data_IF_441670064555
#
_entry.id   IF_441670064555
#
_cell.length_a   1.000
_cell.length_b   1.000
_cell.length_c   1.000
_cell.angle_alpha   90.00
_cell.angle_beta   90.00
_cell.angle_gamma   90.00
#
_symmetry.space_group_name_H-M   'P 1'
#
loop_
_entity.id
_entity.type
_entity.pdbx_description
1 polymer ?
#
# COMPACT_ATOMS: atom_id res chain seq x y z
N UNK A 1 -24.31 -17.07 20.84
CA UNK A 1 -24.36 -15.98 20.34
C UNK A 1 -23.47 -14.68 20.89
N UNK A 2 -24.07 -14.68 22.46
CA UNK A 2 -23.71 -13.86 23.26
C UNK A 2 -22.07 -14.23 23.85
N UNK A 3 -22.50 -15.78 23.91
CA UNK A 3 -20.92 -16.31 24.22
C UNK A 3 -20.16 -16.43 23.52
N UNK A 4 -20.05 -16.29 22.05
CA UNK A 4 -19.21 -16.30 20.76
C UNK A 4 -18.80 -14.82 20.77
N UNK A 5 -19.31 -13.56 21.19
CA UNK A 5 -18.95 -12.30 21.63
C UNK A 5 -18.25 -11.98 22.64
N UNK A 6 -18.44 -12.50 24.02
CA UNK A 6 -17.28 -12.80 24.96
C UNK A 6 -15.95 -13.48 24.96
N UNK A 7 -15.90 -14.12 23.81
CA UNK A 7 -14.54 -14.87 23.56
C UNK A 7 -13.85 -14.27 22.60
N UNK A 8 -14.72 -13.29 21.32
CA UNK A 8 -13.92 -12.41 20.17
C UNK A 8 -13.72 -11.25 21.43
N UNK A 9 -14.28 -10.40 22.36
CA UNK A 9 -14.43 -9.51 22.93
C UNK A 9 -12.84 -9.64 24.02
N UNK A 10 -12.65 -11.09 24.84
CA UNK A 10 -12.10 -11.52 25.68
C UNK A 10 -10.15 -11.46 24.76
N UNK A 11 -10.47 -11.86 23.51
CA UNK A 11 -9.24 -12.11 22.40
C UNK A 11 -8.56 -11.29 22.26
N UNK A 12 -9.96 -9.71 21.55
CA UNK A 12 -9.37 -8.62 21.26
C UNK A 12 -8.95 -7.27 22.22
N UNK A 13 -9.50 -8.04 23.23
CA UNK A 13 -9.16 -6.84 24.58
C UNK A 13 -7.58 -7.42 25.40
N UNK A 14 -6.89 -8.46 24.95
CA UNK A 14 -6.03 -8.84 25.49
C UNK A 14 -4.93 -8.02 24.85
N UNK A 15 -3.83 -7.92 25.94
CA UNK A 15 -2.17 -7.19 25.95
C UNK A 15 -1.38 -7.50 24.66
N UNK A 16 -2.01 -8.84 24.16
CA UNK A 16 -1.40 -9.75 22.93
C UNK A 16 -1.93 -9.23 21.44
N UNK A 17 -3.10 -8.90 21.48
CA UNK A 17 -4.02 -8.63 20.12
C UNK A 17 -3.23 -6.85 20.57
N UNK A 18 -1.93 -7.28 19.07
CA UNK A 18 -1.62 -6.13 18.52
C UNK A 18 -1.62 -6.21 17.29
N UNK A 19 -1.21 -5.67 16.40
CA UNK A 19 -1.31 -5.67 14.82
C UNK A 19 -0.26 -6.65 14.99
N UNK A 20 0.37 -7.43 14.14
CA UNK A 20 1.41 -8.00 13.31
C UNK A 20 2.50 -7.15 12.73
N UNK A 21 2.18 -6.21 12.36
CA UNK A 21 3.33 -5.32 11.49
C UNK A 21 3.05 -3.89 12.20
N UNK A 22 2.69 -3.41 13.30
CA UNK A 22 2.08 -2.33 13.86
C UNK A 22 2.52 -2.48 15.15
N UNK A 23 3.21 -1.80 15.77
CA UNK A 23 3.17 -2.17 17.50
C UNK A 23 1.74 -1.01 18.38
N UNK A 24 0.82 -1.35 17.58
CA UNK A 24 -0.65 -0.42 18.02
C UNK A 24 -1.47 -1.76 18.76
N UNK A 25 -2.62 -1.71 19.18
CA UNK A 25 -3.44 -2.02 19.76
C UNK A 25 -4.61 -1.78 18.88
N UNK A 26 -5.63 -2.80 19.00
CA UNK A 26 -6.56 -2.60 18.07
C UNK A 26 -7.77 -1.24 19.19
N UNK A 27 -8.62 -0.59 18.36
CA UNK A 27 -9.43 0.30 18.95
C UNK A 27 -10.36 0.37 19.89
N UNK A 28 -10.65 0.33 21.09
CA UNK A 28 -11.33 -0.36 22.12
C UNK A 28 -13.05 0.18 21.47
N UNK A 29 -13.40 0.91 20.77
CA UNK A 29 -14.58 0.87 20.39
C UNK A 29 -14.79 -0.37 19.62
N UNK A 30 -14.14 -1.00 19.17
CA UNK A 30 -14.89 -2.41 18.55
C UNK A 30 -15.41 -2.93 19.41
N UNK A 31 -15.24 -3.17 20.81
CA UNK A 31 -15.47 -4.16 21.98
C UNK A 31 -17.14 -3.47 22.20
N UNK A 32 -17.36 -2.24 21.56
CA UNK A 32 -18.59 -1.73 22.53
C UNK A 32 -19.51 -1.84 20.89
N UNK A 33 -19.18 -1.69 19.78
CA UNK A 33 -19.95 -2.70 18.59
C UNK A 33 -19.97 -4.07 18.74
N UNK A 34 -18.85 -4.64 18.89
CA UNK A 34 -19.38 -6.31 19.00
C UNK A 34 -20.54 -6.50 20.44
N UNK A 35 -20.23 -5.92 21.77
CA UNK A 35 -21.55 -6.61 22.35
C UNK A 35 -22.81 -5.81 22.10
N UNK A 36 -23.13 -4.69 21.43
CA UNK A 36 -24.21 -4.48 21.34
C UNK A 36 -25.01 -4.61 19.46
N UNK A 37 -23.63 -5.38 18.82
CA UNK A 37 -24.45 -6.78 17.98
C UNK A 37 -25.92 -7.34 18.26
N UNK A 38 -26.81 -7.23 17.38
CA UNK A 38 -28.06 -8.29 17.68
C UNK A 38 -28.50 -8.99 16.57
N UNK A 39 -28.66 -10.07 16.87
CA UNK A 39 -28.96 -11.28 15.48
C UNK A 39 -29.75 -10.49 14.58
N UNK A 40 -30.54 -10.00 14.66
CA UNK A 40 -31.09 -9.11 13.32
C UNK A 40 -29.88 -8.77 12.57
N UNK A 41 -28.65 -7.66 13.01
CA UNK A 41 -27.97 -7.15 12.35
C UNK A 41 -26.93 -8.15 11.69
N UNK A 42 -26.54 -9.01 12.70
CA UNK A 42 -25.93 -10.69 11.10
C UNK A 42 -26.76 -10.66 10.30
N UNK A 43 -28.20 -11.46 10.32
CA UNK A 43 -29.11 -11.26 9.28
C UNK A 43 -29.12 -10.35 8.36
N UNK A 44 -29.05 -9.40 8.67
CA UNK A 44 -28.76 -7.81 7.87
C UNK A 44 -27.77 -7.87 7.17
N UNK A 45 -26.80 -7.57 7.91
CA UNK A 45 -25.07 -7.21 7.09
C UNK A 45 -24.86 -8.43 6.51
N UNK A 46 -24.81 -9.69 6.99
CA UNK A 46 -24.32 -10.80 6.33
C UNK A 46 -25.19 -11.81 5.67
N UNK A 47 -26.46 -11.73 6.20
CA UNK A 47 -27.31 -12.50 5.12
C UNK A 47 -28.27 -12.14 3.83
N UNK A 48 -28.13 -11.08 3.97
CA UNK A 48 -29.04 -9.61 3.29
C UNK A 48 -30.17 -9.93 3.85
N UNK A 49 -30.44 -10.71 4.54
CA UNK A 49 -32.44 -10.75 5.21
C UNK A 49 -32.75 -9.84 6.33
N UNK A 50 -34.18 -9.57 6.66
CA UNK A 50 -34.71 -9.31 7.73
C UNK A 50 -35.43 -10.19 8.64
N UNK A 51 -35.59 -11.22 8.35
CA UNK A 51 -35.94 -12.75 9.01
C UNK A 51 -35.05 -14.03 8.42
N UNK A 52 -35.36 -15.17 9.52
CA UNK A 52 -34.80 -16.22 9.79
C UNK A 52 -35.50 -17.18 8.16
N UNK A 53 -34.47 -17.87 7.43
CA UNK A 53 -34.84 -18.62 6.37
C UNK A 53 -34.18 -19.99 6.19
N UNK A 54 -34.32 -21.12 5.25
CA UNK A 54 -33.57 -22.28 5.33
C UNK A 54 -32.98 -21.37 4.11
N UNK A 55 -31.42 -21.95 4.31
CA UNK A 55 -30.50 -21.45 3.27
C UNK A 55 -30.87 -22.23 1.63
N UNK A 56 -31.30 -21.98 0.39
CA UNK A 56 -31.21 -22.25 -0.53
C UNK A 56 -29.97 -21.87 -1.59
N UNK A 57 -29.55 -22.87 -2.32
CA UNK A 57 -28.79 -22.94 -3.01
C UNK A 57 -28.65 -22.84 -4.94
N UNK A 58 -27.94 -22.06 -5.11
CA UNK A 58 -28.27 -21.75 -6.57
C UNK A 58 -27.44 -21.96 -7.40
N UNK A 59 -27.82 -22.88 -8.90
CA UNK A 59 -26.70 -23.02 -9.81
C UNK A 59 -26.90 -22.33 -10.77
N UNK A 60 -25.95 -22.38 -11.48
CA UNK A 60 -26.06 -21.42 -12.92
C UNK A 60 -26.19 -22.86 -13.64
N UNK A 61 -26.99 -23.09 -14.86
CA UNK A 61 -27.00 -24.57 -15.79
C UNK A 61 -25.93 -24.80 -16.41
N UNK A 62 -25.12 -23.70 -17.19
CA UNK A 62 -24.02 -23.55 -17.63
C UNK A 62 -22.66 -23.62 -17.43
N UNK A 63 -22.74 -23.29 -15.98
CA UNK A 63 -21.17 -23.33 -14.92
C UNK A 63 -21.27 -24.17 -13.93
N UNK A 64 -20.02 -24.85 -13.83
CA UNK A 64 -20.13 -26.32 -13.06
C UNK A 64 -18.90 -25.65 -11.80
N UNK A 65 -18.78 -24.50 -11.69
CA UNK A 65 -17.32 -23.61 -10.96
C UNK A 65 -18.07 -23.20 -10.01
N UNK A 66 -19.05 -22.74 -9.98
CA UNK A 66 -19.95 -21.65 -9.04
C UNK A 66 -21.20 -22.40 -7.84
N UNK A 67 -21.15 -21.98 -6.93
CA UNK A 67 -22.76 -22.18 -5.81
C UNK A 67 -22.91 -20.92 -5.39
N UNK A 68 -24.17 -20.24 -5.28
CA UNK A 68 -24.34 -19.33 -4.81
C UNK A 68 -25.42 -19.61 -3.45
N UNK A 69 -25.49 -19.08 -2.47
CA UNK A 69 -26.10 -19.07 -1.54
C UNK A 69 -27.22 -17.75 -1.15
N UNK A 70 -28.18 -18.06 -0.78
CA UNK A 70 -28.84 -16.99 -0.37
C UNK A 70 -30.21 -18.03 0.74
N UNK A 71 -31.04 -16.83 1.57
CA UNK A 71 -31.91 -17.28 2.59
C UNK A 71 -32.52 -17.35 1.46
N UNK A 72 -34.23 -18.01 2.12
CA UNK A 72 -35.66 -18.93 1.52
C UNK A 72 -36.01 -16.98 1.27
N UNK A 73 -35.59 -16.61 2.69
CA UNK A 73 -36.45 -15.23 2.88
C UNK A 73 -35.70 -13.87 2.14
N UNK A 74 -34.85 -13.78 1.76
CA UNK A 74 -34.40 -12.84 0.67
C UNK A 74 -34.05 -13.41 -0.76
N UNK A 75 -34.06 -12.30 -2.01
CA UNK A 75 -33.54 -12.36 -3.10
C UNK A 75 -32.03 -11.75 -3.39
N UNK A 76 -31.50 -11.88 -2.47
CA UNK A 76 -29.84 -11.60 -2.41
C UNK A 76 -29.02 -12.65 -2.42
N UNK A 77 -28.54 -13.21 -2.44
CA UNK A 77 -27.53 -13.82 -2.66
C UNK A 77 -26.65 -13.73 -1.16
N UNK A 78 -25.96 -14.10 -0.33
CA UNK A 78 -25.14 -13.73 0.75
C UNK A 78 -23.74 -14.49 0.72
N UNK A 79 -23.31 -15.73 0.16
CA UNK A 79 -22.43 -16.31 -0.42
C UNK A 79 -21.54 -17.35 -1.66
N UNK A 80 -20.78 -17.12 -2.29
CA UNK A 80 -20.35 -17.71 -3.25
C UNK A 80 -19.00 -18.15 -2.74
N UNK A 81 -19.78 -19.48 -3.63
CA UNK A 81 -18.19 -20.60 -3.87
C UNK A 81 -17.95 -20.72 -5.10
N UNK A 82 -16.71 -21.19 -5.34
CA UNK A 82 -15.68 -21.15 -6.26
C UNK A 82 -14.91 -22.25 -6.15
N UNK A 83 -15.21 -23.06 -7.34
CA UNK A 83 -14.47 -24.31 -6.96
C UNK A 83 -14.39 -24.99 -8.54
N UNK A 84 -13.50 -25.98 -8.98
CA UNK A 84 -13.09 -26.84 -10.12
C UNK A 84 -14.69 -27.67 -10.61
N UNK A 85 -14.87 -28.29 -9.52
CA UNK A 85 -16.00 -28.67 -10.07
C UNK A 85 -17.38 -29.15 -9.16
N UNK A 86 -18.15 -28.76 -9.07
CA UNK A 86 -19.74 -28.47 -7.73
C UNK A 86 -20.09 -29.71 -7.99
N UNK A 87 -20.00 -30.76 -9.11
CA UNK A 87 -20.80 -32.13 -8.97
C UNK A 87 -20.84 -32.73 -7.80
N UNK A 88 -20.21 -32.85 -7.36
CA UNK A 88 -19.79 -33.57 -6.27
C UNK A 88 -20.23 -33.11 -4.96
N UNK A 89 -19.90 -31.64 -4.82
CA UNK A 89 -20.85 -30.80 -3.87
C UNK A 89 -22.24 -31.23 -3.67
N UNK A 90 -22.83 -30.71 -4.90
CA UNK A 90 -24.15 -30.83 -5.13
C UNK A 90 -25.05 -32.43 -4.47
N UNK A 91 -24.49 -33.48 -5.20
CA UNK A 91 -24.64 -34.65 -5.09
C UNK A 91 -24.34 -35.12 -3.47
N UNK A 92 -23.00 -35.16 -3.13
CA UNK A 92 -23.01 -35.72 -1.84
C UNK A 92 -22.66 -34.95 -0.45
N UNK A 93 -22.71 -33.37 -0.69
CA UNK A 93 -22.50 -32.32 0.55
C UNK A 93 -23.79 -31.75 0.49
N UNK A 94 -24.33 -31.20 -0.29
CA UNK A 94 -25.50 -30.66 -0.24
C UNK A 94 -27.33 -31.27 -0.77
N UNK A 95 -27.06 -32.70 -0.42
CA UNK A 95 -27.75 -33.49 -0.90
C UNK A 95 -29.47 -32.80 0.06
N UNK A 96 -28.91 -32.05 1.57
CA UNK A 96 -30.47 -31.68 2.35
C UNK A 96 -30.37 -30.42 1.83
N UNK A 97 -29.90 -29.98 0.41
CA UNK A 97 -30.32 -28.51 0.74
C UNK A 97 -31.41 -27.93 -0.27
N UNK A 98 -31.86 -27.31 -0.78
CA UNK A 98 -32.91 -26.76 -1.51
C UNK A 98 -32.09 -26.37 -2.74
N UNK A 99 -31.83 -27.03 -3.58
CA UNK A 99 -31.15 -26.56 -5.07
C UNK A 99 -31.91 -26.07 -5.92
N UNK A 100 -31.98 -24.87 -6.54
CA UNK A 100 -32.84 -23.78 -7.65
C UNK A 100 -31.86 -23.95 -8.46
N UNK A 101 -32.23 -24.16 -9.58
CA UNK A 101 -31.32 -23.77 -11.03
C UNK A 101 -31.95 -22.42 -11.76
N UNK A 102 -30.81 -21.53 -11.53
CA UNK A 102 -31.18 -20.05 -11.99
C UNK A 102 -31.94 -20.43 -13.97
N UNK A 103 -32.32 -19.13 -14.19
CA UNK A 103 -33.20 -18.68 -15.28
C UNK A 103 -31.61 -18.13 -16.92
N UNK A 104 -30.74 -17.17 -15.91
CA UNK A 104 -29.91 -16.44 -16.21
C UNK A 104 -28.04 -17.66 -16.39
N UNK A 105 -27.18 -17.68 -17.27
CA UNK A 105 -25.93 -17.66 -17.13
C UNK A 105 -24.88 -17.00 -16.68
N UNK A 106 -25.24 -16.13 -16.04
CA UNK A 106 -24.44 -14.55 -15.24
C UNK A 106 -23.47 -15.08 -14.30
N UNK A 107 -22.11 -15.20 -14.62
CA UNK A 107 -21.35 -15.32 -13.60
C UNK A 107 -21.26 -14.22 -12.44
N UNK A 108 -21.38 -14.50 -11.14
CA UNK A 108 -21.53 -13.87 -10.22
C UNK A 108 -20.20 -13.25 -9.60
N UNK A 109 -19.06 -14.47 -10.15
CA UNK A 109 -17.80 -14.68 -9.78
C UNK A 109 -16.98 -13.50 -10.34
N UNK A 110 -17.78 -13.44 -11.58
CA UNK A 110 -17.13 -12.43 -12.46
C UNK A 110 -17.23 -10.99 -12.50
N UNK A 111 -18.11 -10.34 -11.61
CA UNK A 111 -18.77 -9.55 -11.65
C UNK A 111 -18.92 -8.94 -9.90
N UNK A 112 -18.25 -9.76 -9.25
CA UNK A 112 -17.84 -10.05 -7.43
C UNK A 112 -17.47 -8.22 -7.02
N UNK A 113 -16.57 -7.74 -7.76
CA UNK A 113 -16.55 -5.94 -7.23
C UNK A 113 -17.33 -5.24 -7.83
N UNK A 114 -18.41 -5.56 -8.32
CA UNK A 114 -19.25 -4.50 -8.62
C UNK A 114 -20.78 -4.77 -8.01
N UNK A 115 -21.08 -6.09 -7.54
CA UNK A 115 -21.62 -7.13 -6.33
C UNK A 115 -21.71 -7.13 -4.74
N UNK A 116 -22.55 -5.73 -4.10
CA UNK A 116 -22.23 -5.80 -3.10
C UNK A 116 -22.90 -7.01 -2.01
N UNK A 117 -23.54 -7.70 -2.49
CA UNK A 117 -24.39 -8.53 -2.08
C UNK A 117 -23.54 -9.64 -1.60
N UNK A 118 -22.58 -9.81 -1.94
CA UNK A 118 -21.54 -11.39 -1.39
C UNK A 118 -20.76 -11.08 0.14
N UNK A 119 -21.27 -11.16 0.89
CA UNK A 119 -20.65 -11.06 2.13
C UNK A 119 -19.38 -12.21 2.56
N UNK A 120 -19.74 -13.47 1.94
CA UNK A 120 -19.04 -14.56 2.00
C UNK A 120 -18.23 -15.38 0.93
N UNK A 121 -17.35 -15.24 0.72
CA UNK A 121 -16.35 -15.92 -0.65
C UNK A 121 -15.86 -16.97 -0.24
N UNK A 122 -16.20 -18.54 -0.48
CA UNK A 122 -15.30 -19.75 -0.31
C UNK A 122 -14.68 -19.83 -1.81
N UNK A 123 -13.53 -20.58 -1.46
CA UNK A 123 -13.26 -21.56 -2.62
C UNK A 123 -11.58 -22.19 -2.53
N UNK A 124 -10.76 -22.72 -3.59
CA UNK A 124 -10.24 -23.68 -2.94
C UNK A 124 -8.79 -23.54 -4.07
N UNK A 125 -8.45 -23.91 -5.21
CA UNK A 125 -7.29 -23.70 -5.81
C UNK A 125 -7.29 -22.33 -7.17
N UNK A 126 -8.95 -22.17 -7.14
CA UNK A 126 -9.55 -21.14 -7.95
C UNK A 126 -8.95 -19.87 -8.16
N UNK A 127 -8.51 -19.48 -6.91
CA UNK A 127 -8.42 -18.39 -5.76
C UNK A 127 -6.95 -17.88 -6.52
N UNK A 128 -6.08 -18.88 -6.96
CA UNK A 128 -5.13 -18.86 -7.01
C UNK A 128 -4.49 -17.70 -8.24
N UNK A 129 -5.65 -18.07 -9.28
CA UNK A 129 -5.50 -17.55 -10.79
C UNK A 129 -6.51 -16.25 -10.63
N UNK A 130 -7.60 -16.13 -10.21
CA UNK A 130 -8.67 -15.33 -10.65
C UNK A 130 -9.39 -14.09 -9.95
N UNK A 131 -8.66 -14.13 -8.48
CA UNK A 131 -9.56 -13.05 -8.19
C UNK A 131 -9.17 -12.22 -7.48
N UNK A 132 -9.72 -10.90 -7.68
CA UNK A 132 -8.89 -9.64 -7.86
C UNK A 132 -9.93 -9.04 -6.94
N UNK A 133 -9.78 -8.47 -5.51
CA UNK A 133 -11.06 -7.69 -5.06
C UNK A 133 -10.12 -7.20 -3.38
N UNK A 134 -10.17 -5.73 -3.26
CA UNK A 134 -9.83 -4.99 -2.30
C UNK A 134 -10.76 -5.57 -0.70
N UNK A 135 -12.55 -5.61 -1.00
CA UNK A 135 -13.32 -6.10 0.06
C UNK A 135 -13.35 -6.80 1.26
N UNK A 136 -11.76 -7.93 1.14
CA UNK A 136 -11.82 -8.45 2.19
C UNK A 136 -11.38 -8.14 3.01
N UNK A 137 -11.76 -7.80 4.41
CA UNK A 137 -11.46 -7.28 6.13
C UNK A 137 -11.86 -8.99 6.56
N UNK A 138 -11.93 -10.48 6.06
CA UNK A 138 -11.39 -11.86 6.97
C UNK A 138 -11.18 -12.61 6.17
N UNK A 139 -10.19 -12.97 6.23
CA UNK A 139 -10.11 -14.24 5.75
C UNK A 139 -9.40 -15.55 6.30
N UNK A 140 -10.28 -16.65 6.44
CA UNK A 140 -10.03 -17.75 6.96
C UNK A 140 -9.54 -19.10 6.24
N UNK A 141 -8.13 -19.73 6.37
CA UNK A 141 -7.18 -20.63 5.85
C UNK A 141 -8.17 -21.79 6.69
N UNK A 142 -8.59 -22.77 5.70
CA UNK A 142 -8.95 -24.49 6.02
C UNK A 142 -8.18 -25.15 5.46
N UNK A 143 -7.32 -26.50 6.27
CA UNK A 143 -6.35 -27.18 5.97
C UNK A 143 -5.39 -26.24 4.72
N UNK A 144 -4.79 -25.57 5.27
CA UNK A 144 -3.46 -25.30 3.96
C UNK A 144 -2.49 -25.61 4.46
N UNK A 145 -1.93 -26.38 3.40
CA UNK A 145 -0.24 -27.32 3.61
C UNK A 145 0.70 -26.38 3.43
N UNK A 146 1.70 -27.12 3.99
CA UNK A 146 3.42 -26.16 4.17
C UNK A 146 4.27 -25.97 2.78
N UNK A 147 3.87 -26.15 1.90
CA UNK A 147 4.43 -26.20 0.43
C UNK A 147 4.74 -25.08 0.13
N UNK A 148 5.45 -24.59 -0.79
CA UNK A 148 5.82 -23.15 -1.54
C UNK A 148 4.53 -22.69 -2.26
N UNK A 149 4.27 -23.66 -2.77
CA UNK A 149 2.59 -22.99 -3.65
C UNK A 149 1.36 -22.19 -2.77
N UNK A 150 1.79 -23.18 -1.34
CA UNK A 150 0.39 -22.75 -0.58
C UNK A 150 1.15 -21.34 0.82
N UNK A 151 2.15 -21.25 0.86
CA UNK A 151 2.89 -19.89 1.38
C UNK A 151 2.47 -18.42 -0.01
N UNK A 152 3.18 -19.21 -1.48
CA UNK A 152 2.28 -18.00 -2.27
C UNK A 152 0.99 -17.65 -2.13
N UNK A 153 0.44 -18.67 -1.89
CA UNK A 153 -1.15 -18.44 -1.91
C UNK A 153 -1.64 -17.52 -1.06
N UNK A 154 -1.40 -18.01 0.37
CA UNK A 154 -1.25 -16.91 1.66
C UNK A 154 -0.34 -15.97 1.33
N UNK A 155 0.08 -15.60 0.77
CA UNK A 155 1.00 -14.34 0.83
C UNK A 155 0.40 -13.58 -0.40
N UNK A 156 -0.49 -14.15 -1.23
CA UNK A 156 -1.20 -13.18 -2.54
C UNK A 156 -2.47 -12.96 -1.74
N UNK A 157 -2.91 -13.89 -1.23
CA UNK A 157 -4.72 -13.70 -0.48
C UNK A 157 -4.46 -12.43 0.85
N UNK A 158 -3.36 -12.31 1.40
CA UNK A 158 -3.07 -11.24 2.57
C UNK A 158 -2.98 -10.09 1.83
N UNK A 159 -1.81 -9.90 0.42
CA UNK A 159 -1.25 -8.83 -0.57
C UNK A 159 -2.39 -8.26 -1.20
N UNK A 160 -3.65 -8.91 -1.20
CA UNK A 160 -4.87 -8.64 -1.61
C UNK A 160 -5.68 -7.72 -0.77
N UNK A 161 -5.86 -8.48 0.67
CA UNK A 161 -6.69 -8.15 1.80
C UNK A 161 -6.28 -6.99 2.39
N UNK A 162 -4.84 -6.59 2.44
CA UNK A 162 -4.09 -5.35 3.29
C UNK A 162 -4.26 -4.45 1.62
N UNK A 163 -5.06 -4.58 0.29
CA UNK A 163 -5.45 -3.28 -0.42
C UNK A 163 -6.22 -1.88 -0.08
N UNK A 164 -5.85 -1.40 0.67
CA UNK A 164 -7.47 -0.22 1.78
C UNK A 164 -7.21 0.71 0.29
N UNK A 165 -8.38 0.72 -0.08
CA UNK A 165 -9.58 1.89 -0.71
C UNK A 165 -10.30 2.10 -0.34
N UNK A 166 -10.60 3.25 0.40
CA UNK A 166 -11.50 3.91 1.25
C UNK A 166 -12.17 4.67 -0.04
N UNK A 167 -11.82 5.26 -0.87
CA UNK A 167 -12.14 6.54 -1.71
C UNK A 167 -11.42 5.83 -3.44
N UNK A 168 -12.53 5.53 -4.28
CA UNK A 168 -12.29 5.16 -5.12
C UNK A 168 -11.05 5.60 -5.71
N UNK A 169 -10.27 4.49 -6.49
CA UNK A 169 -8.94 4.64 -7.01
C UNK A 169 -7.58 5.42 -6.43
N UNK A 170 -7.94 5.51 -4.79
CA UNK A 170 -7.59 6.01 -3.71
C UNK A 170 -6.94 5.20 -3.04
N UNK A 171 -5.49 4.41 -3.08
CA UNK A 171 -4.87 3.32 -2.37
C UNK A 171 -4.41 4.06 -1.27
N UNK A 172 -5.13 4.48 -0.24
CA UNK A 172 -4.18 4.93 1.26
C UNK A 172 -5.20 4.58 2.13
N UNK A 173 -4.81 4.65 3.67
CA UNK A 173 -5.91 4.55 4.54
C UNK A 173 -6.64 5.98 4.71
N UNK A 174 -7.71 5.87 4.96
CA UNK A 174 -8.88 7.49 5.03
C UNK A 174 -7.91 8.33 5.93
N UNK A 175 -7.22 8.21 6.97
CA UNK A 175 -6.65 9.43 7.74
C UNK A 175 -5.39 10.25 6.85
N UNK A 176 -4.63 8.98 5.98
CA UNK A 176 -3.66 9.74 5.18
C UNK A 176 -4.60 10.70 4.24
N UNK A 177 -5.89 10.24 3.41
CA UNK A 177 -6.65 10.86 2.67
C UNK A 177 -7.25 12.28 3.41
N UNK A 178 -7.72 12.54 4.39
CA UNK A 178 -8.06 13.38 5.17
C UNK A 178 -6.65 14.16 5.36
N UNK A 179 -5.59 13.82 5.70
CA UNK A 179 -4.65 15.08 6.15
C UNK A 179 -4.26 15.37 5.00
N UNK A 180 -4.08 14.54 3.31
CA UNK A 180 -4.46 15.65 1.99
C UNK A 180 -5.64 15.94 1.54
N UNK A 181 -6.18 16.19 2.62
CA UNK A 181 -7.81 17.46 2.11
C UNK A 181 -8.11 16.80 0.96
N UNK A 182 -8.50 15.15 0.64
CA UNK A 182 -9.25 14.40 -0.14
C UNK A 182 -10.60 14.20 0.79
N UNK A 183 -10.59 14.01 2.16
CA UNK A 183 -11.83 13.38 2.88
C UNK A 183 -11.71 14.71 3.32
N UNK A 184 -13.90 15.19 3.09
CA UNK A 184 -13.72 16.40 4.33
C UNK A 184 -13.57 16.26 5.54
N UNK A 185 -13.69 17.29 6.19
CA UNK A 185 -13.78 16.99 7.86
C UNK A 185 -14.62 16.41 8.57
N UNK A 186 -15.80 17.54 8.02
CA UNK A 186 -17.40 16.69 8.71
C UNK A 186 -17.50 15.07 8.44
N UNK A 187 -17.12 14.92 7.54
CA UNK A 187 -17.56 13.13 7.07
C UNK A 187 -16.29 12.67 7.59
N UNK A 188 -14.80 12.75 8.08
CA UNK A 188 -14.01 11.95 8.17
C UNK A 188 -14.07 12.01 9.83
N UNK A 189 -14.65 12.91 10.71
CA UNK A 189 -15.04 13.06 11.56
C UNK A 189 -16.28 11.91 12.28
N UNK A 190 -17.08 12.30 11.41
CA UNK A 190 -18.29 10.85 11.84
C UNK A 190 -18.15 9.68 11.89
N UNK A 191 -16.84 9.35 10.90
CA UNK A 191 -16.79 8.16 10.29
C UNK A 191 -14.86 7.24 11.54
N UNK A 192 -14.66 8.35 11.65
CA UNK A 192 -13.12 8.08 12.46
C UNK A 192 -13.15 7.23 13.33
N UNK A 193 -13.68 6.95 13.90
CA UNK A 193 -14.05 5.97 15.01
C UNK A 193 -14.24 4.32 14.40
N UNK A 194 -14.27 4.22 13.44
CA UNK A 194 -15.33 2.99 12.97
C UNK A 194 -14.38 2.74 11.64
N UNK A 195 -13.84 3.84 11.17
CA UNK A 195 -12.39 3.29 10.21
C UNK A 195 -11.06 2.29 10.62
N UNK A 196 -10.71 2.02 11.75
CA UNK A 196 -9.37 1.41 11.89
C UNK A 196 -10.09 -0.02 11.70
N UNK A 197 -10.77 -0.75 12.30
CA UNK A 197 -11.53 -1.81 11.93
C UNK A 197 -12.24 -2.54 10.76
N UNK A 198 -12.21 -1.57 9.74
CA UNK A 198 -12.89 -1.26 8.16
C UNK A 198 -11.42 -1.62 7.83
N UNK A 199 -10.19 -0.73 8.18
CA UNK A 199 -8.77 -1.08 7.22
C UNK A 199 -7.98 -2.43 8.09
N UNK A 200 -8.71 -2.55 8.69
CA UNK A 200 -8.15 -3.94 9.47
C UNK A 200 -8.45 -5.15 9.02
N UNK A 201 -7.33 -6.31 8.55
CA UNK A 201 -7.20 -7.71 8.02
C UNK A 201 -6.89 -8.59 9.09
N UNK A 202 -8.35 -9.20 9.29
CA UNK A 202 -8.05 -10.39 10.19
C UNK A 202 -7.64 -11.74 9.50
N UNK A 203 -7.03 -12.20 10.07
CA UNK A 203 -6.30 -13.46 9.13
C UNK A 203 -6.14 -14.81 10.51
N UNK A 204 -6.95 -15.69 9.99
CA UNK A 204 -7.52 -17.08 10.52
C UNK A 204 -7.09 -17.95 9.84
N UNK A 205 -6.78 -19.74 11.17
CA UNK A 205 -6.33 -20.64 9.89
C UNK A 205 -6.84 -22.02 11.00
N UNK A 206 -7.24 -23.02 10.38
CA UNK A 206 -7.46 -23.94 11.29
C UNK A 206 -5.85 -24.88 11.73
N UNK A 207 -4.86 -24.36 11.21
CA UNK A 207 -3.74 -24.59 11.15
C UNK A 207 -2.33 -23.55 11.79
N UNK A 208 -2.50 -23.02 12.89
CA UNK A 208 -1.76 -21.85 13.58
C UNK A 208 0.08 -22.15 13.03
N UNK A 209 0.13 -23.26 13.12
CA UNK A 209 1.84 -22.94 12.73
C UNK A 209 2.03 -22.83 10.94
N UNK A 210 1.29 -23.24 10.59
CA UNK A 210 1.68 -22.80 9.26
C UNK A 210 1.52 -21.19 8.53
N UNK A 211 0.44 -20.63 9.60
CA UNK A 211 -0.10 -18.91 9.13
C UNK A 211 1.19 -18.24 9.75
N UNK A 212 2.02 -18.71 11.36
CA UNK A 212 3.04 -18.61 11.66
C UNK A 212 4.21 -18.15 10.93
N UNK A 213 4.41 -19.55 9.89
CA UNK A 213 5.47 -19.45 9.12
C UNK A 213 5.60 -18.32 8.02
N UNK A 214 4.46 -18.56 7.63
CA UNK A 214 3.95 -17.29 6.62
C UNK A 214 4.19 -16.01 6.68
N UNK A 215 3.80 -15.81 7.88
CA UNK A 215 3.84 -14.33 7.99
C UNK A 215 5.26 -13.97 8.62
N UNK A 216 6.01 -14.92 9.47
CA UNK A 216 7.47 -14.39 9.45
C UNK A 216 8.08 -14.19 7.83
N UNK A 217 7.99 -14.92 7.14
CA UNK A 217 8.59 -14.82 5.43
C UNK A 217 7.85 -13.43 5.62
N UNK A 218 7.16 -12.80 5.61
CA UNK A 218 6.46 -11.41 4.95
C UNK A 218 7.29 -10.50 5.78
N UNK A 219 7.66 -10.99 7.65
CA UNK A 219 8.30 -9.54 7.93
C UNK A 219 9.63 -9.81 7.23
N UNK A 220 10.11 -10.03 7.26
CA UNK A 220 11.33 -10.93 6.42
C UNK A 220 11.61 -9.94 4.67
N UNK A 221 10.14 -9.87 4.17
CA UNK A 221 10.61 -9.06 3.22
C UNK A 221 10.44 -7.61 3.76
N UNK A 222 11.05 -6.98 4.16
CA UNK A 222 11.14 -5.97 5.03
C UNK A 222 10.16 -4.81 4.14
N UNK A 223 9.29 -4.23 5.12
CA UNK A 223 8.34 -3.37 4.94
C UNK A 223 9.73 -1.88 4.91
N UNK A 224 9.39 -0.74 3.82
CA UNK A 224 10.24 0.40 4.30
C UNK A 224 9.11 0.46 5.25
N UNK A 225 10.30 0.69 6.22
CA UNK A 225 9.61 1.98 7.88
C UNK A 225 9.04 3.31 7.73
N UNK A 226 8.19 3.09 7.63
CA UNK A 226 7.27 4.34 7.33
C UNK A 226 7.73 5.12 8.47
N UNK A 227 8.58 6.08 8.37
CA UNK A 227 9.37 6.95 9.19
C UNK A 227 8.50 7.87 10.27
N UNK A 228 7.10 8.19 9.61
CA UNK A 228 5.95 9.18 9.84
C UNK A 228 6.05 8.12 11.22
N UNK A 229 5.37 7.35 11.56
CA UNK A 229 4.84 6.81 12.76
C UNK A 229 6.18 6.65 13.99
N UNK A 230 7.27 6.81 13.55
CA UNK A 230 8.73 6.85 14.43
C UNK A 230 8.59 7.90 15.32
N UNK A 231 8.23 8.80 14.83
CA UNK A 231 8.69 10.52 15.34
C UNK A 231 7.21 11.36 16.19
N UNK A 232 7.53 11.31 17.31
CA UNK A 232 7.16 12.22 18.21
C UNK A 232 7.49 13.02 18.77
N UNK A 233 6.71 14.56 18.54
CA UNK A 233 6.47 15.61 18.88
C UNK A 233 7.34 15.81 20.15
N UNK A 234 8.28 16.38 20.28
CA UNK A 234 9.21 16.34 21.16
C UNK A 234 8.72 17.37 22.46
N UNK A 235 8.34 16.96 23.23
CA UNK A 235 7.40 18.23 24.31
C UNK A 235 8.39 19.26 24.87
N UNK A 236 9.70 19.42 24.81
CA UNK A 236 10.11 20.20 24.86
C UNK A 236 10.29 21.56 24.07
N UNK A 237 9.54 21.16 23.00
CA UNK A 237 9.12 22.57 21.82
C UNK A 237 7.48 23.12 22.37
N UNK A 238 7.03 22.21 23.11
CA UNK A 238 5.54 22.71 22.97
C UNK A 238 5.47 24.35 23.77
N UNK A 239 5.99 25.31 24.44
CA UNK A 239 6.48 26.76 24.93
C UNK A 239 7.79 27.39 23.72
N UNK A 240 8.36 27.11 22.63
CA UNK A 240 9.30 27.45 21.83
C UNK A 240 8.40 27.72 20.64
N UNK A 241 8.94 29.22 20.24
CA UNK A 241 8.95 29.37 18.89
C UNK A 241 9.72 28.60 17.92
N UNK A 242 9.57 27.71 17.43
CA UNK A 242 10.04 26.80 16.46
C UNK A 242 10.44 27.85 14.77
N UNK A 243 11.60 28.18 14.75
CA UNK A 243 11.95 29.08 13.72
C UNK A 243 12.81 28.17 12.27
N UNK A 244 12.67 28.53 11.50
CA UNK A 244 12.84 27.51 10.16
C UNK A 244 13.38 28.59 9.08
N UNK A 245 14.52 28.25 8.83
CA UNK A 245 15.60 29.13 7.80
C UNK A 245 14.69 28.95 6.35
N UNK A 246 14.66 30.24 5.73
CA UNK A 246 14.31 30.74 4.73
C UNK A 246 15.46 30.92 3.79
N UNK A 247 15.68 30.32 2.61
CA UNK A 247 16.13 30.41 1.11
C UNK A 247 15.99 31.25 -0.13
N UNK A 248 16.74 32.04 0.00
CA UNK A 248 16.26 32.74 -1.34
C UNK A 248 17.81 32.08 -2.84
N UNK A 249 17.48 32.27 -3.84
CA UNK A 249 17.97 32.16 -4.85
C UNK A 249 19.22 33.28 -5.19
N UNK A 250 21.07 32.82 -4.88
CA UNK A 250 21.86 33.38 -4.60
C UNK A 250 21.91 33.99 -6.14
N UNK A 251 22.41 35.28 -6.78
CA UNK A 251 23.03 35.63 -7.71
C UNK A 251 24.27 34.97 -8.20
N UNK A 252 24.78 33.94 -7.39
CA UNK A 252 26.03 33.11 -7.96
C UNK A 252 25.18 31.61 -8.06
N UNK A 253 26.14 31.20 -8.81
CA UNK A 253 26.08 29.86 -9.68
C UNK A 253 26.91 28.91 -8.88
N UNK A 254 26.38 27.35 -8.90
CA UNK A 254 27.11 26.83 -7.56
C UNK A 254 28.84 26.40 -8.13
N UNK A 255 29.17 27.04 -9.17
CA UNK A 255 30.82 27.18 -9.19
C UNK A 255 31.31 28.06 -8.96
N UNK A 256 31.10 28.85 -8.46
CA UNK A 256 31.44 30.16 -8.23
C UNK A 256 31.23 30.41 -6.75
N UNK A 257 30.89 29.38 -6.07
CA UNK A 257 31.30 29.14 -4.49
C UNK A 257 32.79 28.61 -3.90
N UNK A 258 33.13 29.41 -3.02
CA UNK A 258 34.61 28.69 -2.33
C UNK A 258 34.41 27.01 -1.70
N UNK A 259 33.09 26.06 -1.60
CA UNK A 259 32.94 24.80 -1.55
C UNK A 259 32.35 24.66 -2.40
N UNK A 260 32.53 24.01 -3.42
CA UNK A 260 31.66 23.69 -4.25
C UNK A 260 31.21 22.39 -3.98
N UNK A 261 29.76 22.51 -4.17
CA UNK A 261 28.89 21.06 -4.45
C UNK A 261 29.28 20.42 -5.55
N UNK A 262 29.94 18.90 -5.32
CA UNK A 262 30.71 17.96 -6.16
C UNK A 262 29.44 17.23 -6.90
N UNK A 263 29.98 16.95 -7.58
CA UNK A 263 28.71 15.94 -8.61
C UNK A 263 29.25 14.30 -8.34
N UNK A 264 28.50 13.67 -8.17
CA UNK A 264 28.40 11.96 -7.63
C UNK A 264 28.81 11.26 -9.00
N UNK A 265 29.73 10.85 -9.52
CA UNK A 265 29.82 9.99 -10.34
C UNK A 265 30.72 8.22 -10.24
N UNK A 266 29.70 7.47 -11.35
CA UNK A 266 30.84 6.32 -11.32
C UNK A 266 31.86 6.25 -12.12
N UNK A 267 33.07 5.73 -11.58
CA UNK A 267 34.63 5.72 -12.37
C UNK A 267 34.34 5.40 -13.99
N UNK A 268 33.89 4.02 -13.99
CA UNK A 268 33.88 4.25 -15.71
C UNK A 268 32.99 5.41 -16.46
N UNK A 269 32.31 5.64 -15.95
CA UNK A 269 31.56 7.26 -16.52
C UNK A 269 32.28 8.22 -16.99
N UNK A 270 32.54 8.17 -15.41
CA UNK A 270 33.82 9.61 -15.49
C UNK A 270 34.51 9.70 -16.54
N UNK A 271 35.40 8.51 -16.74
CA UNK A 271 36.52 8.11 -17.95
C UNK A 271 36.02 8.45 -19.83
N UNK A 272 34.49 7.91 -19.82
CA UNK A 272 33.96 7.94 -21.01
C UNK A 272 33.01 9.50 -20.93
N UNK A 273 32.66 10.16 -20.00
CA UNK A 273 32.08 11.74 -20.17
C UNK A 273 33.50 12.34 -20.26
N UNK A 274 34.04 12.18 -19.80
CA UNK A 274 35.74 13.47 -19.84
C UNK A 274 36.32 13.30 -21.52
N UNK A 275 36.04 11.93 -21.80
CA UNK A 275 36.86 11.78 -23.22
C UNK A 275 35.48 11.64 -24.69
N UNK A 276 34.32 12.09 -24.15
CA UNK A 276 33.12 12.58 -24.65
C UNK A 276 32.91 14.60 -24.89
N UNK A 277 33.52 14.77 -23.90
CA UNK A 277 33.71 16.52 -23.70
C UNK A 277 34.86 16.57 -24.26
N UNK A 278 36.36 15.78 -24.45
CA UNK A 278 37.06 16.44 -24.99
C UNK A 278 37.58 16.36 -26.41
N UNK A 279 36.71 15.04 -27.04
CA UNK A 279 36.21 14.96 -28.62
C UNK A 279 35.28 15.71 -29.16
N UNK A 280 34.39 16.40 -28.30
CA UNK A 280 33.53 17.03 -29.09
C UNK A 280 33.92 18.69 -29.11
N UNK A 281 34.61 18.91 -27.93
CA UNK A 281 35.58 20.33 -27.38
C UNK A 281 34.25 21.52 -27.08
N UNK A 282 35.14 22.67 -26.74
CA UNK A 282 34.26 23.95 -25.94
C UNK A 282 32.94 24.61 -27.11
N UNK A 283 33.57 24.50 -28.42
CA UNK A 283 32.37 24.95 -28.91
C UNK A 283 30.98 24.44 -29.28
N UNK A 284 31.27 23.18 -29.60
CA UNK A 284 30.67 21.98 -29.76
C UNK A 284 29.37 22.22 -28.40
N UNK A 285 30.25 21.83 -27.51
CA UNK A 285 29.71 21.19 -26.15
C UNK A 285 28.46 22.58 -25.20
N UNK A 286 29.00 24.00 -26.05
CA UNK A 286 28.14 25.38 -25.70
C UNK A 286 27.04 24.96 -26.76
N UNK A 287 27.52 25.29 -28.18
CA UNK A 287 26.43 24.65 -28.54
C UNK A 287 25.10 23.72 -28.45
N UNK A 288 25.62 22.47 -28.32
CA UNK A 288 24.69 21.55 -27.99
C UNK A 288 24.04 21.38 -26.70
N UNK A 289 24.99 21.96 -25.69
CA UNK A 289 23.99 21.83 -24.48
C UNK A 289 23.59 23.10 -23.77
N UNK A 290 23.79 24.18 -24.63
CA UNK A 290 23.50 25.54 -24.07
C UNK A 290 23.43 25.87 -22.82
N UNK A 291 25.07 25.83 -22.60
CA UNK A 291 25.44 25.60 -21.04
C UNK A 291 25.97 26.85 -20.96
N UNK A 292 26.48 27.34 -19.81
CA UNK A 292 27.01 28.63 -19.10
C UNK A 292 28.45 28.79 -19.13
N UNK A 293 29.38 30.06 -19.82
CA UNK A 293 30.75 29.34 -20.22
C UNK A 293 31.39 29.48 -19.16
N UNK A 294 30.81 30.20 -17.92
CA UNK A 294 31.39 30.07 -16.43
C UNK A 294 32.04 28.42 -15.88
N UNK A 295 30.48 27.94 -16.50
CA UNK A 295 30.37 26.41 -16.13
C UNK A 295 31.32 25.64 -17.13
N UNK A 296 31.09 25.51 -18.21
CA UNK A 296 32.10 25.13 -19.42
C UNK A 296 33.58 25.41 -18.95
N UNK A 297 34.14 26.53 -18.54
CA UNK A 297 35.49 26.96 -18.24
C UNK A 297 35.97 26.12 -16.93
N UNK A 298 34.94 25.77 -16.25
CA UNK A 298 35.17 25.33 -14.91
C UNK A 298 35.26 23.41 -14.70
N UNK A 299 33.95 23.22 -15.65
CA UNK A 299 33.73 21.84 -16.23
C UNK A 299 35.26 21.37 -16.81
N UNK A 300 35.74 22.04 -17.52
CA UNK A 300 37.19 21.99 -18.53
C UNK A 300 38.40 21.20 -17.42
N UNK A 301 38.01 22.29 -16.58
CA UNK A 301 39.26 22.37 -15.47
C UNK A 301 39.22 20.92 -14.55
N UNK A 302 37.73 20.71 -14.11
CA UNK A 302 37.65 19.57 -13.58
C UNK A 302 38.13 17.75 -14.07
N UNK A 303 37.36 17.80 -15.31
CA UNK A 303 37.74 16.75 -16.46
C UNK A 303 39.51 16.68 -16.24
N UNK A 304 40.09 17.30 -16.72
CA UNK A 304 41.31 17.63 -17.17
C UNK A 304 42.56 18.26 -15.89
N UNK A 305 42.27 19.06 -14.91
CA UNK A 305 43.18 19.26 -14.29
C UNK A 305 42.82 19.15 -12.76
N UNK A 306 41.62 19.09 -12.31
CA UNK A 306 41.40 19.19 -10.91
C UNK A 306 39.93 18.16 -10.61
N UNK A 307 40.54 17.00 -10.96
CA UNK A 307 38.92 16.18 -10.66
C UNK A 307 38.40 16.06 -9.45
N UNK A 308 39.30 15.63 -8.32
CA UNK A 308 38.86 15.79 -7.26
C UNK A 308 37.93 16.93 -6.46
N UNK A 309 38.44 17.88 -7.38
CA UNK A 309 37.48 19.31 -6.75
C UNK A 309 36.28 19.66 -7.47
N UNK A 310 35.60 18.91 -8.14
CA UNK A 310 34.33 19.08 -8.60
C UNK A 310 33.62 17.91 -8.91
N UNK A 311 34.35 16.49 -8.54
CA UNK A 311 33.67 15.26 -8.57
C UNK A 311 33.81 14.56 -7.70
N UNK A 312 32.82 13.69 -6.86
CA UNK A 312 33.06 12.26 -6.41
C UNK A 312 32.75 10.96 -6.89
N UNK A 313 33.96 10.00 -6.64
CA UNK A 313 33.58 9.08 -7.14
C UNK A 313 32.82 7.97 -6.35
N UNK A 314 31.72 7.38 -6.85
CA UNK A 314 30.64 6.91 -5.85
C UNK A 314 30.66 5.06 -6.75
N UNK A 315 30.31 4.19 -5.85
CA UNK A 315 30.19 3.21 -6.43
C UNK A 315 28.57 2.49 -6.23
N UNK A 316 28.08 3.91 -5.26
CA UNK A 316 26.17 3.62 -5.18
C UNK A 316 25.74 4.06 -6.81
N UNK A 317 26.22 4.74 -6.78
CA UNK A 317 25.49 5.33 -8.13
C UNK A 317 25.47 4.20 -9.26
N UNK A 318 24.52 3.66 -10.08
CA UNK A 318 24.15 2.77 -11.40
C UNK A 318 25.05 3.10 -12.56
N UNK A 319 25.65 2.56 -13.27
CA UNK A 319 26.35 3.35 -14.41
C UNK A 319 25.49 3.29 -15.66
N UNK A 320 25.56 4.38 -15.78
CA UNK A 320 24.92 5.02 -17.06
C UNK A 320 25.30 4.83 -18.18
N UNK A 321 25.84 4.60 -18.57
CA UNK A 321 26.67 4.62 -19.95
C UNK A 321 26.52 5.49 -21.33
N UNK A 322 26.01 6.62 -20.55
CA UNK A 322 25.10 7.31 -21.63
C UNK A 322 26.01 8.67 -21.56
N UNK A 323 27.23 9.22 -22.28
CA UNK A 323 28.13 10.09 -22.12
C UNK A 323 27.71 11.50 -22.28
N UNK A 324 26.10 11.46 -23.59
CA UNK A 324 25.69 12.91 -23.71
C UNK A 324 24.78 13.30 -22.54
N UNK A 325 23.87 12.24 -22.48
CA UNK A 325 23.13 12.55 -20.99
C UNK A 325 23.70 13.16 -20.15
N UNK A 326 25.15 12.14 -19.60
CA UNK A 326 25.56 12.59 -18.02
C UNK A 326 26.65 13.99 -18.19
N UNK A 327 26.74 14.03 -19.66
CA UNK A 327 27.14 15.50 -19.91
C UNK A 327 26.51 16.30 -19.62
N UNK A 328 25.18 16.35 -20.37
CA UNK A 328 24.15 17.45 -19.93
C UNK A 328 23.58 18.05 -18.16
N UNK A 329 23.74 16.73 -17.71
CA UNK A 329 23.37 16.24 -15.95
C UNK A 329 24.61 17.33 -15.30
N UNK A 330 25.60 17.24 -15.59
CA UNK A 330 26.51 17.69 -15.12
C UNK A 330 26.65 19.44 -15.56
N UNK A 331 26.68 19.89 -16.78
CA UNK A 331 25.96 20.94 -16.94
C UNK A 331 25.25 21.61 -16.13
N UNK A 332 23.78 21.01 -15.96
CA UNK A 332 22.99 20.93 -14.98
C UNK A 332 23.00 21.63 -13.97
N UNK A 333 23.75 20.42 -13.01
CA UNK A 333 24.16 20.70 -12.08
C UNK A 333 24.75 21.95 -11.72
N UNK A 334 26.11 22.14 -12.57
CA UNK A 334 26.65 23.44 -11.83
C UNK A 334 26.36 24.98 -12.28
N UNK A 335 25.16 24.53 -13.43
CA UNK A 335 24.58 25.90 -13.57
C UNK A 335 23.39 26.27 -12.86
N UNK A 336 23.15 25.21 -11.73
CA UNK A 336 22.22 25.27 -10.86
C UNK A 336 22.44 26.71 -9.85
N UNK A 337 21.52 27.34 -9.31
CA UNK A 337 21.88 28.34 -8.63
C UNK A 337 22.24 28.24 -7.08
N UNK A 338 22.56 28.53 -6.09
CA UNK A 338 23.21 28.17 -4.72
C UNK A 338 21.79 28.92 -4.33
N UNK A 339 21.56 28.61 -3.22
CA UNK A 339 21.00 28.99 -2.07
C UNK A 339 21.23 29.68 -1.10
N UNK A 340 20.85 31.40 -0.63
CA UNK A 340 21.73 31.67 0.56
C UNK A 340 20.42 32.39 1.20
N UNK A 341 20.88 32.06 2.66
CA UNK A 341 20.27 32.25 3.80
C UNK A 341 19.22 33.45 3.91
N UNK A 342 18.61 33.72 3.80
CA UNK A 342 17.67 35.28 3.99
C UNK A 342 17.08 35.47 4.90
N UNK A 343 16.41 34.92 5.62
CA UNK A 343 15.72 34.98 7.36
C UNK A 343 15.58 33.46 7.88
N UNK A 344 14.54 33.64 9.16
CA UNK A 344 14.33 33.00 9.88
C UNK A 344 12.58 32.82 9.89
N UNK A 345 11.87 32.17 9.53
CA UNK A 345 10.64 32.49 9.57
C UNK A 345 9.71 31.15 10.90
N UNK A 346 8.41 31.51 11.21
CA UNK A 346 7.88 30.46 12.05
C UNK A 346 7.51 29.44 11.32
N UNK A 347 7.62 28.04 11.77
CA UNK A 347 7.20 27.00 11.24
C UNK A 347 5.58 26.68 11.31
N UNK A 348 4.85 26.95 10.00
CA UNK A 348 3.76 26.93 9.89
C UNK A 348 3.33 25.55 9.60
N UNK A 349 3.49 25.08 8.28
CA UNK A 349 2.45 23.84 7.66
C UNK A 349 3.54 23.33 6.80
N UNK A 350 4.59 23.81 6.68
CA UNK A 350 5.93 23.65 5.83
C UNK A 350 6.77 22.02 6.06
N UNK A 351 6.18 21.50 7.18
CA UNK A 351 6.26 19.90 7.64
C UNK A 351 5.09 19.24 7.89
N UNK A 352 4.24 18.74 6.93
CA UNK A 352 2.88 18.01 7.02
C UNK A 352 2.86 16.99 7.53
N UNK A 353 4.30 15.92 8.30
CA UNK A 353 4.00 14.81 8.20
C UNK A 353 3.72 14.94 9.63
N UNK A 354 2.94 15.57 10.50
CA UNK A 354 2.84 15.81 12.00
C UNK A 354 1.39 16.38 12.32
N UNK A 355 0.41 16.81 11.57
CA UNK A 355 -0.60 17.09 12.04
C UNK A 355 -2.07 15.95 11.78
#
# INVERSE_FOLDING_TARGET
MEKAKEEIIAELSSNEAKFEFEAKQLNQNLQDIIQNLNYSDILSYVFNSSTNGKIEVLKIPSNKQELIFKLATSDRPFALMKIGDISEWIKNKLSNYEIIEKFDNESIFRNLNNNEDISILMGSRSFYEGWDSNRPNIILFINIGKGTDAKKFVLQSIGRGVRIEPLPNKRSRAVYLYNNQEIDKDIFENIKDYIEPLESLFVFGTKADNLKEVIETLKQEKPEVLLGDLFEINPAVKDKDLLIPVYRDSDKIVVEEKDIVKYPIHRDDYEMVKDYFNYIGDKIALCKFDCDVRVLNKIKEGFNVHKNDYFIETKEQLKINNPEFLLQNIFKHFSNKTKEFQTFKKLDEEIIHFK
#
